data_IF_112035509070
#
_entry.id   IF_112035509070
#
_cell.length_a   1.000
_cell.length_b   1.000
_cell.length_c   1.000
_cell.angle_alpha   90.00
_cell.angle_beta   90.00
_cell.angle_gamma   90.00
#
_symmetry.space_group_name_H-M   'P 1'
#
loop_
_entity.id
_entity.type
_entity.pdbx_description
1 polymer ?
#
# COMPACT_ATOMS: atom_id res chain seq x y z
N UNK A 1 -25.45 26.14 25.49
CA UNK A 1 -24.42 25.93 26.12
C UNK A 1 -24.50 25.14 26.99
N UNK A 2 -23.63 23.72 27.33
CA UNK A 2 -23.39 22.35 28.16
C UNK A 2 -22.43 22.48 28.09
N UNK A 3 -21.42 23.08 29.48
CA UNK A 3 -19.87 22.85 29.83
C UNK A 3 -19.94 21.47 30.25
N UNK A 4 -19.11 20.58 29.49
CA UNK A 4 -18.61 19.14 29.91
C UNK A 4 -17.40 19.65 31.04
N UNK A 5 -17.32 19.40 31.95
CA UNK A 5 -15.79 19.83 32.78
C UNK A 5 -15.20 18.14 32.85
N UNK A 6 -13.67 18.56 31.21
CA UNK A 6 -13.08 17.34 31.76
C UNK A 6 -12.30 17.33 33.30
N UNK A 7 -12.07 16.27 33.92
CA UNK A 7 -11.19 16.09 35.02
C UNK A 7 -10.30 15.25 34.39
N UNK A 8 -9.24 15.01 34.64
CA UNK A 8 -7.58 14.55 33.75
C UNK A 8 -7.59 13.22 34.39
N UNK A 9 -7.30 12.47 33.44
CA UNK A 9 -6.51 11.05 33.66
C UNK A 9 -6.70 10.59 34.84
N UNK A 10 -7.18 9.41 35.36
CA UNK A 10 -7.30 8.47 36.76
C UNK A 10 -6.24 7.31 36.16
N UNK A 11 -4.88 7.20 36.54
CA UNK A 11 -4.68 5.82 36.60
C UNK A 11 -5.09 4.79 37.99
N UNK A 12 -5.42 3.88 37.63
CA UNK A 12 -6.03 2.95 38.42
C UNK A 12 -6.30 1.69 37.90
N UNK A 13 -5.44 0.61 39.21
CA UNK A 13 -4.93 -0.95 38.74
C UNK A 13 -5.70 -1.71 38.98
N UNK A 14 -5.61 -2.95 38.37
CA UNK A 14 -5.64 -4.39 37.66
C UNK A 14 -7.33 -4.72 38.36
N UNK A 15 -8.14 -5.35 37.96
CA UNK A 15 -8.32 -6.86 37.69
C UNK A 15 -9.51 -6.84 36.53
N UNK A 16 -9.59 -7.38 36.00
CA UNK A 16 -10.77 -8.43 34.78
C UNK A 16 -10.26 -9.14 34.21
N UNK A 17 -11.18 -10.51 34.07
CA UNK A 17 -10.83 -11.70 33.55
C UNK A 17 -10.94 -11.67 32.27
N UNK A 18 -10.22 -12.47 31.12
CA UNK A 18 -10.09 -12.97 29.80
C UNK A 18 -11.37 -13.69 29.53
N UNK A 19 -12.28 -13.81 28.68
CA UNK A 19 -13.14 -14.84 28.03
C UNK A 19 -13.19 -14.96 26.96
N UNK A 20 -12.26 -15.66 26.12
CA UNK A 20 -12.18 -16.32 24.27
C UNK A 20 -13.58 -16.80 24.44
N UNK A 21 -14.20 -16.20 22.87
CA UNK A 21 -15.19 -17.33 21.84
C UNK A 21 -14.56 -17.23 20.81
N UNK A 22 -14.29 -18.19 20.49
CA UNK A 22 -14.36 -18.87 19.18
C UNK A 22 -15.90 -18.77 18.13
N UNK A 23 -16.06 -18.57 17.20
CA UNK A 23 -17.02 -19.45 16.43
C UNK A 23 -16.34 -19.05 14.69
N UNK A 24 -16.39 -19.73 13.97
CA UNK A 24 -16.18 -20.56 13.00
C UNK A 24 -17.53 -20.49 11.86
N UNK A 25 -17.89 -19.87 11.25
CA UNK A 25 -18.74 -21.16 10.22
C UNK A 25 -18.32 -20.45 8.94
N UNK A 26 -17.71 -21.70 8.17
CA UNK A 26 -17.77 -21.98 6.18
C UNK A 26 -19.02 -21.96 5.58
N UNK A 27 -19.36 -21.34 5.04
CA UNK A 27 -19.42 -21.79 3.79
C UNK A 27 -19.78 -20.89 2.42
N UNK A 28 -18.89 -20.94 0.99
CA UNK A 28 -19.45 -21.47 0.37
C UNK A 28 -20.66 -21.11 -0.51
N UNK A 29 -20.09 -19.93 -1.86
CA UNK A 29 -21.06 -20.02 -2.57
C UNK A 29 -20.11 -19.94 -3.85
N UNK A 30 -19.81 -20.37 -4.50
CA UNK A 30 -18.87 -20.45 -5.66
C UNK A 30 -19.89 -20.36 -7.24
N UNK A 31 -19.56 -19.71 -7.91
CA UNK A 31 -19.70 -19.80 -9.53
C UNK A 31 -20.97 -19.03 -10.16
N UNK A 32 -21.34 -17.92 -10.71
CA UNK A 32 -21.44 -17.76 -11.87
C UNK A 32 -21.18 -16.13 -12.65
N UNK A 33 -20.50 -16.04 -13.23
CA UNK A 33 -20.43 -14.35 -14.39
C UNK A 33 -19.29 -14.82 -15.13
N UNK A 34 -19.74 -15.32 -16.60
CA UNK A 34 -19.01 -15.42 -17.66
C UNK A 34 -19.84 -14.34 -18.19
N UNK A 35 -18.64 -13.93 -19.68
CA UNK A 35 -19.08 -13.21 -20.50
C UNK A 35 -19.53 -11.55 -20.52
N UNK A 36 -18.30 -11.19 -19.90
CA UNK A 36 -18.03 -9.52 -20.97
C UNK A 36 -17.17 -9.76 -22.08
N UNK A 37 -18.21 -9.03 -23.15
CA UNK A 37 -17.85 -8.88 -25.04
C UNK A 37 -17.06 -7.50 -24.52
N UNK A 38 -15.75 -7.86 -25.24
CA UNK A 38 -15.09 -6.49 -25.44
C UNK A 38 -15.54 -6.03 -26.80
N UNK A 39 -16.04 -4.67 -26.76
CA UNK A 39 -16.10 -3.62 -27.50
C UNK A 39 -14.36 -2.88 -27.41
N UNK A 40 -13.91 -3.38 -28.79
CA UNK A 40 -12.57 -2.88 -29.09
C UNK A 40 -12.94 -1.71 -29.77
N UNK A 41 -13.30 -0.54 -29.55
CA UNK A 41 -13.02 0.59 -30.15
C UNK A 41 -11.45 1.15 -30.24
N UNK A 42 -11.03 0.81 -31.61
CA UNK A 42 -9.49 1.13 -31.90
C UNK A 42 -9.73 2.56 -31.86
N UNK A 43 -8.55 3.21 -31.35
CA UNK A 43 -7.46 3.88 -32.08
C UNK A 43 -5.81 3.80 -32.22
N UNK A 44 -5.44 3.51 -33.32
CA UNK A 44 -4.54 2.81 -34.11
C UNK A 44 -3.89 4.16 -34.31
N UNK A 45 -2.75 4.40 -33.17
CA UNK A 45 -1.77 4.90 -33.62
C UNK A 45 -0.87 4.37 -34.35
N UNK A 46 -0.38 4.65 -35.62
CA UNK A 46 0.90 4.02 -36.55
C UNK A 46 1.71 3.87 -35.58
N UNK A 47 2.16 2.72 -35.54
CA UNK A 47 3.62 2.65 -34.94
C UNK A 47 4.52 2.34 -36.25
N UNK A 48 5.68 3.22 -35.96
CA UNK A 48 7.23 3.64 -36.96
C UNK A 48 6.81 1.67 -37.32
N UNK A 49 7.10 0.87 -38.44
CA UNK A 49 7.52 -0.77 -38.30
C UNK A 49 8.96 -1.05 -38.01
N UNK A 50 9.63 -0.53 -36.91
CA UNK A 50 11.00 -0.99 -36.64
C UNK A 50 10.88 -2.72 -36.98
N UNK A 51 11.73 -3.49 -37.61
CA UNK A 51 12.00 -4.47 -37.96
C UNK A 51 11.95 -5.84 -37.05
N UNK A 52 11.27 -6.13 -36.52
CA UNK A 52 11.41 -7.03 -34.87
C UNK A 52 12.49 -8.04 -35.07
N UNK A 53 13.40 -8.28 -34.34
CA UNK A 53 14.64 -9.56 -34.54
C UNK A 53 14.30 -10.88 -35.08
N UNK A 54 15.26 -11.43 -35.21
CA UNK A 54 15.29 -12.96 -35.32
C UNK A 54 15.11 -13.75 -33.93
N UNK A 55 15.12 -12.71 -32.77
CA UNK A 55 14.71 -13.42 -31.31
C UNK A 55 13.68 -13.16 -30.96
N UNK A 56 12.75 -12.31 -31.28
CA UNK A 56 10.97 -11.96 -31.16
C UNK A 56 10.73 -13.14 -31.75
N UNK A 57 10.98 -13.00 -33.47
CA UNK A 57 10.23 -14.20 -33.95
C UNK A 57 10.12 -15.88 -33.55
N UNK A 58 11.77 -15.96 -33.22
CA UNK A 58 11.45 -17.67 -32.63
C UNK A 58 10.96 -17.29 -31.04
N UNK A 59 10.89 -16.50 -30.56
CA UNK A 59 10.21 -16.71 -29.33
C UNK A 59 8.78 -16.79 -29.89
N UNK A 60 8.46 -15.69 -30.65
CA UNK A 60 6.39 -16.23 -31.33
C UNK A 60 6.65 -17.46 -31.72
N UNK A 61 7.29 -18.27 -32.58
CA UNK A 61 7.68 -19.47 -33.02
C UNK A 61 7.07 -20.54 -31.39
N UNK A 62 8.03 -20.47 -30.68
CA UNK A 62 7.96 -21.44 -29.75
C UNK A 62 6.96 -21.35 -28.79
N UNK A 63 6.38 -20.26 -28.88
CA UNK A 63 4.66 -19.79 -27.96
C UNK A 63 3.57 -20.23 -29.17
N UNK A 64 3.88 -20.69 -30.11
CA UNK A 64 2.83 -21.51 -31.05
C UNK A 64 2.89 -22.99 -30.95
N UNK A 65 4.35 -23.30 -30.53
CA UNK A 65 4.12 -25.02 -30.05
C UNK A 65 4.29 -25.31 -28.81
N UNK A 66 3.25 -24.31 -27.89
CA UNK A 66 2.65 -25.11 -26.72
C UNK A 66 1.34 -24.39 -25.89
N UNK A 67 0.70 -25.20 -25.48
CA UNK A 67 -0.53 -24.92 -25.08
C UNK A 67 -0.53 -23.95 -23.95
N UNK A 68 -1.30 -23.04 -24.33
CA UNK A 68 -1.18 -21.34 -23.73
C UNK A 68 -2.86 -21.69 -23.11
N UNK A 69 -2.80 -21.45 -21.87
CA UNK A 69 -4.43 -20.95 -20.93
C UNK A 69 -4.22 -19.93 -20.48
N UNK A 70 -5.25 -18.94 -20.00
CA UNK A 70 -5.48 -17.84 -19.44
C UNK A 70 -4.70 -18.29 -18.02
N UNK A 71 -4.56 -19.17 -17.51
CA UNK A 71 -4.15 -19.94 -15.76
C UNK A 71 -2.40 -20.39 -16.31
N UNK A 72 -2.02 -19.78 -17.51
CA UNK A 72 -0.84 -20.05 -17.75
C UNK A 72 0.55 -19.48 -16.54
N UNK A 73 1.38 -20.07 -15.85
CA UNK A 73 2.43 -19.91 -15.38
C UNK A 73 3.10 -19.37 -16.47
N UNK A 74 4.39 -18.64 -16.36
CA UNK A 74 5.47 -17.89 -17.45
C UNK A 74 6.84 -19.09 -16.95
N UNK A 75 6.28 -19.03 -15.78
CA UNK A 75 7.88 -19.99 -15.00
C UNK A 75 7.46 -21.71 -15.40
N UNK A 76 6.33 -22.04 -16.12
CA UNK A 76 6.41 -23.39 -16.75
C UNK A 76 6.46 -23.23 -18.32
N UNK A 77 7.34 -22.34 -18.78
CA UNK A 77 7.51 -22.40 -20.19
C UNK A 77 8.88 -22.04 -20.55
N UNK A 78 9.66 -22.67 -21.29
CA UNK A 78 11.08 -22.17 -21.34
C UNK A 78 11.69 -20.89 -21.52
N UNK A 79 12.05 -20.15 -20.56
CA UNK A 79 12.32 -18.75 -20.75
C UNK A 79 13.37 -18.20 -21.73
N UNK A 80 14.44 -19.31 -21.70
CA UNK A 80 15.69 -18.91 -22.78
C UNK A 80 15.16 -18.93 -24.11
N UNK A 81 14.16 -19.51 -24.66
CA UNK A 81 12.68 -19.59 -25.99
C UNK A 81 12.19 -18.66 -25.89
N UNK A 82 12.08 -18.16 -25.05
CA UNK A 82 10.97 -16.69 -24.94
C UNK A 82 11.75 -15.43 -25.06
N UNK A 83 13.19 -15.12 -24.72
CA UNK A 83 13.82 -14.28 -25.07
C UNK A 83 13.66 -13.93 -26.20
N UNK A 84 13.35 -12.10 -25.86
CA UNK A 84 13.31 -11.61 -27.26
C UNK A 84 11.60 -10.90 -27.48
N UNK A 85 11.30 -11.70 -26.86
CA UNK A 85 9.27 -11.30 -26.69
C UNK A 85 8.65 -10.03 -26.31
N UNK A 86 10.40 -9.75 -25.27
CA UNK A 86 9.97 -8.22 -24.72
C UNK A 86 10.81 -7.36 -25.69
N UNK A 87 10.89 -7.66 -26.79
CA UNK A 87 11.92 -6.51 -27.59
C UNK A 87 10.92 -5.32 -27.98
N UNK A 88 11.71 -3.92 -28.05
CA UNK A 88 10.33 -2.78 -28.22
C UNK A 88 9.69 -2.48 -27.30
N UNK A 89 9.45 -3.20 -25.89
CA UNK A 89 9.16 -2.12 -24.99
C UNK A 89 10.15 -1.74 -23.91
N UNK A 90 9.49 -0.66 -24.05
CA UNK A 90 10.28 0.87 -23.94
C UNK A 90 10.80 0.56 -22.01
N UNK A 91 9.67 0.35 -21.31
CA UNK A 91 9.89 0.12 -19.56
C UNK A 91 11.22 -1.20 -19.71
N UNK A 92 10.74 -2.22 -20.69
CA UNK A 92 11.85 -3.35 -20.26
C UNK A 92 13.24 -3.52 -20.89
N UNK A 93 13.64 -2.24 -21.52
CA UNK A 93 14.71 -2.23 -22.40
C UNK A 93 15.92 -2.98 -21.36
N UNK A 94 16.56 -3.39 -21.81
CA UNK A 94 17.97 -4.03 -21.39
C UNK A 94 18.07 -4.91 -20.17
N UNK A 95 16.19 -5.53 -20.27
CA UNK A 95 15.94 -6.79 -19.34
C UNK A 95 15.68 -8.14 -20.01
N UNK A 96 15.98 -9.32 -19.93
CA UNK A 96 15.84 -10.27 -20.28
C UNK A 96 14.41 -10.99 -19.80
N UNK A 97 13.95 -11.73 -20.50
CA UNK A 97 12.13 -12.11 -20.51
C UNK A 97 12.48 -12.65 -18.87
N UNK A 98 13.43 -13.42 -18.57
CA UNK A 98 13.75 -14.18 -16.81
C UNK A 98 13.75 -12.97 -15.90
N UNK A 99 14.33 -12.02 -15.87
CA UNK A 99 14.27 -10.84 -15.22
C UNK A 99 13.22 -10.03 -15.17
N UNK A 100 12.04 -9.94 -16.17
CA UNK A 100 10.96 -9.42 -16.26
C UNK A 100 9.54 -10.17 -15.72
N UNK A 101 10.01 -11.72 -16.06
CA UNK A 101 9.32 -12.52 -15.33
C UNK A 101 9.08 -12.57 -13.53
N UNK A 102 10.24 -12.41 -13.22
CA UNK A 102 10.44 -11.96 -11.85
C UNK A 102 10.12 -10.54 -11.38
N UNK A 103 10.38 -10.04 -11.78
CA UNK A 103 9.68 -8.23 -11.73
C UNK A 103 7.78 -8.77 -11.62
N UNK A 104 7.76 -9.36 -12.64
CA UNK A 104 6.03 -9.33 -13.03
C UNK A 104 5.10 -10.11 -11.89
N UNK A 105 5.90 -11.13 -11.54
CA UNK A 105 5.67 -12.49 -10.91
C UNK A 105 5.16 -12.23 -9.93
N UNK A 106 6.68 -11.42 -8.78
CA UNK A 106 6.92 -10.67 -7.85
C UNK A 106 5.37 -9.30 -7.11
N UNK A 107 5.37 -8.66 -8.04
CA UNK A 107 5.40 -7.23 -8.27
C UNK A 107 3.88 -7.30 -7.37
N UNK A 108 4.36 -6.29 -5.97
CA UNK A 108 3.23 -6.44 -5.40
C UNK A 108 3.09 -4.85 -5.01
N UNK A 109 4.01 -3.95 -5.12
CA UNK A 109 4.27 -2.38 -5.27
C UNK A 109 4.77 -2.02 -6.06
N UNK A 110 3.90 -0.99 -6.67
CA UNK A 110 4.51 0.03 -7.84
C UNK A 110 4.26 1.57 -7.48
N UNK A 111 5.54 1.88 -6.69
CA UNK A 111 5.89 2.81 -5.80
C UNK A 111 5.32 4.04 -6.24
N UNK A 112 4.81 4.75 -6.36
CA UNK A 112 4.19 5.92 -6.99
C UNK A 112 4.60 7.61 -6.33
N UNK A 113 4.49 7.34 -5.13
CA UNK A 113 5.54 8.53 -3.72
C UNK A 113 6.15 7.79 -2.78
N UNK A 114 7.45 8.45 -2.53
CA UNK A 114 8.58 8.28 -1.57
C UNK A 114 8.45 8.88 -0.39
N UNK A 115 8.21 8.64 0.68
CA UNK A 115 8.26 9.18 2.23
C UNK A 115 6.89 10.19 2.23
N UNK A 116 7.06 10.39 3.65
CA UNK A 116 5.69 10.81 4.51
C UNK A 116 5.98 11.96 4.89
N UNK A 117 4.89 12.77 5.34
CA UNK A 117 4.91 13.84 6.21
C UNK A 117 4.52 13.59 7.62
N UNK A 118 4.04 12.63 7.85
CA UNK A 118 3.73 12.11 9.07
C UNK A 118 4.26 11.39 10.54
N UNK A 119 5.52 11.18 9.99
CA UNK A 119 6.19 10.95 10.80
C UNK A 119 5.90 10.06 12.18
N UNK A 120 5.10 8.95 12.16
CA UNK A 120 4.67 7.97 12.85
C UNK A 120 5.84 7.45 13.91
N UNK A 121 5.48 7.09 14.87
CA UNK A 121 6.36 6.85 15.68
C UNK A 121 6.92 5.16 15.62
N UNK A 122 5.38 4.48 15.43
CA UNK A 122 5.52 3.31 15.11
C UNK A 122 5.84 3.09 12.84
N UNK A 123 6.45 4.21 12.84
CA UNK A 123 7.01 3.54 11.32
C UNK A 123 7.28 2.49 10.98
N UNK A 124 6.67 1.49 9.82
CA UNK A 124 7.06 0.36 9.63
C UNK A 124 8.87 0.31 9.23
N UNK A 125 8.44 1.20 8.18
CA UNK A 125 9.07 1.24 6.54
C UNK A 125 10.25 2.82 7.25
N UNK A 126 9.80 3.39 8.36
CA UNK A 126 11.05 4.21 8.77
C UNK A 126 10.91 5.34 7.71
N UNK A 127 10.00 5.90 7.53
CA UNK A 127 9.69 6.80 6.25
C UNK A 127 9.87 8.27 6.46
N UNK A 128 11.20 8.79 6.03
CA UNK A 128 11.71 10.14 5.87
C UNK A 128 10.31 11.17 5.37
N UNK A 129 10.43 12.87 5.72
CA UNK A 129 10.13 13.35 4.91
C UNK A 129 10.20 13.32 3.07
N UNK A 130 9.30 13.54 2.11
CA UNK A 130 9.79 13.32 0.76
C UNK A 130 11.27 14.10 0.52
N UNK A 131 11.75 13.83 -0.54
CA UNK A 131 12.64 14.99 -0.91
C UNK A 131 12.12 15.76 -1.43
N UNK A 132 12.78 17.10 -2.48
CA UNK A 132 12.23 17.91 -3.22
C UNK A 132 12.86 17.51 -4.26
N UNK A 133 11.18 17.43 -5.45
CA UNK A 133 11.63 17.10 -6.97
C UNK A 133 12.68 18.01 -7.32
N UNK A 134 13.85 17.44 -7.83
CA UNK A 134 15.07 18.41 -8.76
C UNK A 134 15.53 17.54 -10.35
N UNK A 135 16.28 18.44 -10.78
CA UNK A 135 17.13 17.45 -12.09
C UNK A 135 17.66 16.35 -11.37
N UNK A 136 18.04 16.12 -9.53
CA UNK A 136 18.90 15.34 -9.38
C UNK A 136 18.40 14.46 -8.03
N UNK A 137 17.07 14.67 -7.86
CA UNK A 137 15.97 14.03 -6.82
C UNK A 137 15.17 13.76 -7.11
N UNK A 138 14.47 12.77 -6.76
CA UNK A 138 12.81 12.00 -7.03
C UNK A 138 12.19 12.09 -5.24
N UNK A 139 10.96 12.32 -5.75
CA UNK A 139 10.08 11.57 -4.07
C UNK A 139 8.76 11.01 -5.07
N UNK A 140 8.58 11.37 -6.21
CA UNK A 140 7.29 10.61 -7.08
C UNK A 140 8.18 10.68 -8.37
N UNK A 141 7.27 9.55 -8.71
CA UNK A 141 7.79 8.54 -10.14
C UNK A 141 6.70 9.59 -10.98
N UNK A 142 7.08 9.82 -12.24
CA UNK A 142 6.24 10.40 -13.43
C UNK A 142 5.15 9.87 -14.03
N UNK A 143 4.18 10.35 -14.21
CA UNK A 143 2.32 9.86 -14.97
C UNK A 143 2.97 8.89 -16.25
N UNK A 144 4.28 9.03 -16.82
CA UNK A 144 4.51 9.16 -17.89
C UNK A 144 5.45 7.88 -18.26
N UNK A 145 5.92 7.31 -16.92
CA UNK A 145 6.97 5.97 -16.71
C UNK A 145 5.88 5.51 -15.88
N UNK A 146 4.56 5.26 -15.45
CA UNK A 146 4.04 4.61 -15.21
C UNK A 146 3.16 4.11 -15.86
N UNK A 147 2.43 5.02 -16.69
CA UNK A 147 1.63 4.97 -17.97
C UNK A 147 2.04 3.75 -19.09
N UNK A 148 3.84 4.08 -18.98
CA UNK A 148 4.41 3.46 -20.32
C UNK A 148 4.85 1.64 -19.69
N UNK A 149 5.06 1.74 -18.20
CA UNK A 149 5.13 0.58 -17.75
C UNK A 149 3.39 -0.30 -17.83
N UNK A 150 2.18 0.48 -17.66
CA UNK A 150 1.41 -0.50 -17.49
C UNK A 150 1.19 -0.62 -19.12
N UNK A 151 1.12 0.43 -20.01
CA UNK A 151 1.11 -0.15 -21.95
C UNK A 151 2.12 -1.37 -21.99
N UNK A 152 3.12 -1.72 -21.58
CA UNK A 152 4.26 -2.26 -22.19
C UNK A 152 3.71 -4.03 -21.42
N UNK A 153 3.09 -3.87 -20.23
CA UNK A 153 2.42 -4.94 -19.27
C UNK A 153 1.73 -5.72 -20.51
N UNK A 154 0.63 -4.61 -20.69
CA UNK A 154 -0.57 -5.41 -21.56
C UNK A 154 -0.41 -5.56 -23.12
N UNK A 155 0.74 -4.80 -23.81
CA UNK A 155 1.33 -5.58 -24.79
C UNK A 155 2.07 -6.86 -24.56
N UNK A 156 2.93 -7.11 -23.50
CA UNK A 156 3.52 -8.22 -23.03
C UNK A 156 2.12 -8.95 -23.12
N UNK A 157 1.43 -9.20 -22.28
CA UNK A 157 0.66 -10.04 -22.00
C UNK A 157 -0.64 -10.39 -23.13
N UNK A 158 -0.05 -9.31 -24.20
CA UNK A 158 -1.02 -9.49 -25.66
C UNK A 158 0.02 -10.28 -26.50
N UNK A 159 1.50 -10.27 -26.09
CA UNK A 159 1.98 -11.25 -27.09
C UNK A 159 2.52 -12.71 -26.30
N UNK A 160 2.06 -12.73 -25.31
CA UNK A 160 2.39 -14.24 -24.88
C UNK A 160 1.36 -14.79 -24.49
N UNK A 161 -0.41 -14.33 -24.89
CA UNK A 161 -1.69 -14.85 -24.62
C UNK A 161 -1.68 -15.00 -23.62
N UNK A 162 -0.88 -14.66 -22.72
CA UNK A 162 -1.79 -14.98 -21.20
C UNK A 162 -1.50 -13.60 -20.26
N UNK A 163 -2.12 -13.59 -19.08
CA UNK A 163 -1.56 -12.01 -18.37
C UNK A 163 -0.45 -13.32 -17.21
N UNK A 164 0.85 -12.23 -17.78
CA UNK A 164 2.03 -12.53 -16.75
C UNK A 164 1.54 -12.02 -14.88
N UNK A 165 1.29 -11.32 -14.84
CA UNK A 165 0.69 -10.81 -13.43
C UNK A 165 -0.63 -11.50 -12.63
N UNK A 166 -1.52 -12.15 -13.48
CA UNK A 166 -2.56 -12.72 -12.63
C UNK A 166 -1.91 -13.72 -12.09
N UNK A 167 -3.12 -14.12 -11.12
CA UNK A 167 -2.73 -14.41 -10.02
C UNK A 167 -2.43 -16.28 -10.35
N UNK A 168 -2.04 -17.35 -9.74
CA UNK A 168 -2.15 -18.55 -9.87
C UNK A 168 -2.03 -19.04 -8.43
N UNK A 169 -3.08 -19.31 -8.53
CA UNK A 169 -3.63 -20.24 -6.90
C UNK A 169 -2.47 -20.46 -5.44
N UNK A 170 -3.07 -19.54 -4.78
CA UNK A 170 -2.49 -19.86 -3.25
C UNK A 170 -1.61 -18.73 -2.58
N UNK A 171 -0.13 -18.55 -3.33
CA UNK A 171 0.84 -17.86 -2.87
C UNK A 171 0.98 -16.09 -3.33
N UNK A 172 -0.10 -15.91 -4.38
CA UNK A 172 0.09 -14.93 -5.07
C UNK A 172 -0.53 -13.33 -4.52
N UNK A 173 -0.10 -12.81 -4.19
CA UNK A 173 -0.37 -11.46 -3.92
C UNK A 173 -1.79 -10.59 -4.32
N UNK A 174 -2.44 -10.42 -3.39
CA UNK A 174 -4.37 -10.56 -3.94
C UNK A 174 -4.15 -8.92 -4.95
N UNK A 175 -3.08 -8.00 -4.28
CA UNK A 175 -3.48 -6.83 -4.68
C UNK A 175 -1.88 -5.90 -5.56
N UNK A 176 -2.18 -4.78 -5.67
CA UNK A 176 -1.30 -3.92 -6.23
C UNK A 176 -1.12 -2.92 -5.26
N UNK A 177 0.03 -2.57 -4.77
CA UNK A 177 -0.34 -1.01 -3.56
C UNK A 177 0.67 -0.03 -4.29
N UNK A 178 -0.33 1.05 -4.69
CA UNK A 178 0.61 1.99 -5.35
C UNK A 178 1.87 3.19 -4.14
N UNK A 179 1.76 2.68 -2.89
CA UNK A 179 2.41 3.07 -1.66
C UNK A 179 3.27 2.50 -1.55
N UNK A 180 4.44 2.89 -0.87
CA UNK A 180 5.14 1.49 0.34
C UNK A 180 5.66 2.21 1.73
N UNK A 181 6.20 3.38 1.64
CA UNK A 181 6.68 4.68 2.63
C UNK A 181 6.22 5.80 2.72
N UNK A 182 4.66 5.95 2.17
CA UNK A 182 3.56 7.08 2.25
C UNK A 182 2.53 6.93 2.37
N UNK A 183 1.78 7.78 2.45
CA UNK A 183 0.64 7.74 2.41
C UNK A 183 -0.53 7.54 1.04
N UNK A 184 -1.39 6.98 1.31
CA UNK A 184 -2.30 6.82 -0.20
C UNK A 184 -3.12 7.57 -0.65
N UNK A 185 -3.03 9.15 0.32
CA UNK A 185 -4.02 10.30 -0.28
C UNK A 185 -3.12 10.85 -0.63
N UNK A 186 -1.96 11.04 -0.60
CA UNK A 186 -0.55 11.64 -1.21
C UNK A 186 -0.35 11.08 -2.60
N UNK A 187 -0.75 9.72 -3.33
CA UNK A 187 -0.71 9.02 -3.84
C UNK A 187 -1.00 9.35 -5.12
N UNK A 188 -0.61 10.71 -6.02
CA UNK A 188 -1.23 10.97 -7.42
C UNK A 188 0.16 11.96 -8.10
N UNK A 189 -0.40 11.23 -9.63
CA UNK A 189 0.49 11.78 -10.56
C UNK A 189 0.39 12.73 -11.79
N UNK A 190 0.95 13.78 -11.94
CA UNK A 190 0.55 14.84 -12.49
C UNK A 190 1.17 14.50 -13.71
N UNK A 191 0.57 14.31 -14.91
CA UNK A 191 1.12 13.81 -16.45
C UNK A 191 1.66 15.58 -16.55
N UNK A 192 2.09 15.55 -18.69
CA UNK A 192 2.91 16.42 -18.71
C UNK A 192 2.27 17.66 -19.42
N UNK A 193 0.85 17.22 -19.13
CA UNK A 193 -0.09 18.50 -19.45
C UNK A 193 -0.98 19.50 -18.19
N UNK A 194 -0.59 18.24 -16.87
CA UNK A 194 -0.94 19.30 -15.46
C UNK A 194 -2.04 18.61 -14.79
N UNK A 195 -2.35 17.49 -15.23
CA UNK A 195 -4.06 16.91 -15.12
C UNK A 195 -3.24 15.64 -14.36
N UNK A 196 -3.88 16.33 -12.92
CA UNK A 196 -3.48 15.12 -11.86
C UNK A 196 -4.50 13.92 -11.71
N UNK A 197 -4.00 12.41 -11.38
CA UNK A 197 -4.33 10.89 -11.92
C UNK A 197 -4.15 10.88 -9.94
N UNK A 198 -5.60 11.16 -9.03
CA UNK A 198 -5.28 10.19 -7.99
C UNK A 198 -5.72 9.33 -7.88
N UNK A 199 -4.89 8.68 -6.48
CA UNK A 199 -4.83 6.93 -6.32
C UNK A 199 -5.93 5.79 -7.06
N UNK A 200 -7.37 6.39 -6.95
CA UNK A 200 -8.22 5.50 -7.61
C UNK A 200 -8.36 5.38 -8.95
N UNK A 201 -7.79 6.95 -9.79
CA UNK A 201 -7.45 6.44 -11.05
C UNK A 201 -6.49 5.88 -11.59
N UNK A 202 -5.30 6.05 -10.57
CA UNK A 202 -3.94 5.39 -10.68
C UNK A 202 -4.04 3.23 -10.94
N UNK A 203 -4.68 3.34 -9.52
CA UNK A 203 -5.59 1.66 -9.50
C UNK A 203 -6.48 1.20 -10.79
N UNK A 204 -6.78 2.17 -11.46
CA UNK A 204 -7.87 1.90 -12.67
C UNK A 204 -7.33 1.14 -13.34
N UNK A 205 -6.11 2.33 -13.68
CA UNK A 205 -4.73 2.43 -14.82
C UNK A 205 -4.13 1.08 -14.56
N UNK A 206 -4.09 0.64 -13.76
CA UNK A 206 -2.89 -0.38 -13.60
C UNK A 206 -4.04 -1.88 -13.13
N UNK A 207 -5.32 -2.03 -12.55
CA UNK A 207 -6.03 -3.12 -12.58
C UNK A 207 -6.21 -3.48 -14.13
N UNK A 208 -6.44 -2.20 -15.00
CA UNK A 208 -6.80 -3.09 -16.61
C UNK A 208 -5.69 -3.54 -17.25
N UNK A 209 -4.42 -3.81 -16.96
CA UNK A 209 -3.34 -4.17 -17.53
C UNK A 209 -3.20 -5.66 -16.31
N UNK A 210 -3.04 -5.34 -14.97
CA UNK A 210 -2.67 -6.62 -14.33
C UNK A 210 -4.19 -7.86 -13.66
N UNK A 211 -5.42 -7.10 -13.56
CA UNK A 211 -6.08 -7.38 -13.02
C UNK A 211 -6.23 -8.01 -11.94
N UNK A 212 -5.08 -7.02 -11.19
CA UNK A 212 -5.26 -7.14 -9.60
C UNK A 212 -5.57 -5.63 -9.04
N UNK A 213 -6.40 -6.06 -8.18
CA UNK A 213 -7.24 -4.53 -7.34
C UNK A 213 -5.94 -3.90 -6.81
N UNK A 214 -6.11 -2.88 -6.57
CA UNK A 214 -4.87 -1.50 -5.71
C UNK A 214 -5.65 -1.71 -3.88
N UNK A 215 -4.60 -1.34 -3.54
CA UNK A 215 -5.12 -0.85 -1.63
C UNK A 215 -4.72 0.21 -1.28
N UNK A 216 -5.85 0.92 -1.14
CA UNK A 216 -5.54 2.57 -0.01
C UNK A 216 -5.41 2.11 1.28
N UNK A 217 -4.31 2.99 1.70
CA UNK A 217 -4.12 3.10 3.13
C UNK A 217 -4.04 4.54 3.59
N UNK A 218 -4.33 5.27 4.55
CA UNK A 218 -4.36 6.71 4.70
C UNK A 218 -4.72 6.59 6.37
N UNK A 219 -3.84 7.41 6.72
CA UNK A 219 -3.82 7.59 8.36
C UNK A 219 -4.75 9.37 8.34
N UNK A 220 -5.09 9.89 7.25
CA UNK A 220 -5.96 11.28 7.35
C UNK A 220 -5.36 12.17 6.78
N UNK A 221 -6.06 13.22 6.74
CA UNK A 221 -4.79 14.71 6.69
C UNK A 221 -5.98 15.76 7.61
N UNK A 222 -5.38 17.28 7.64
CA UNK A 222 -5.82 18.21 8.15
C UNK A 222 -7.35 18.53 7.99
N UNK A 223 -7.99 19.16 8.38
CA UNK A 223 -9.92 19.73 8.16
C UNK A 223 -9.51 20.81 7.05
N UNK A 224 -8.03 21.57 7.05
CA UNK A 224 -8.09 22.88 6.32
C UNK A 224 -7.00 22.15 5.10
N UNK A 225 -6.67 21.22 4.82
CA UNK A 225 -6.18 20.46 3.97
C UNK A 225 -6.89 20.52 2.66
N UNK A 226 -7.52 21.50 2.05
CA UNK A 226 -8.10 21.53 1.09
C UNK A 226 -7.92 20.78 -0.17
N UNK A 227 -6.64 20.47 -0.74
CA UNK A 227 -5.97 19.26 -1.41
C UNK A 227 -6.49 18.19 -1.59
N UNK A 228 -5.96 17.51 0.39
CA UNK A 228 -6.28 15.99 0.20
C UNK A 228 -7.98 15.76 0.64
N UNK A 229 -8.55 16.97 0.63
CA UNK A 229 -10.33 16.67 0.92
C UNK A 229 -10.60 16.10 -0.23
N UNK A 230 -9.86 17.76 -1.37
CA UNK A 230 -10.31 17.41 -2.89
C UNK A 230 -10.35 16.05 -3.10
N UNK A 231 -9.52 15.60 -2.74
CA UNK A 231 -9.12 14.25 -3.59
C UNK A 231 -9.88 12.91 -3.12
N UNK A 232 -10.15 13.10 -1.47
CA UNK A 232 -10.57 12.05 -0.69
C UNK A 232 -11.65 11.95 -1.52
N UNK A 233 -12.24 12.96 -1.65
CA UNK A 233 -13.78 13.31 -1.96
C UNK A 233 -13.91 12.22 -3.38
N UNK A 234 -13.22 12.93 -4.35
CA UNK A 234 -13.03 12.39 -5.56
C UNK A 234 -13.04 10.39 -5.45
N UNK A 235 -11.84 10.03 -4.62
CA UNK A 235 -11.85 9.11 -4.44
C UNK A 235 -13.25 7.94 -3.83
N UNK A 236 -14.04 8.69 -2.97
CA UNK A 236 -15.25 8.42 -2.09
C UNK A 236 -15.98 8.29 -3.32
N UNK A 237 -15.76 9.04 -4.07
CA UNK A 237 -17.44 9.22 -5.68
C UNK A 237 -17.29 8.15 -6.20
N UNK A 238 -16.10 7.96 -6.50
CA UNK A 238 -15.56 6.62 -7.01
C UNK A 238 -15.91 5.20 -6.53
N UNK A 239 -15.30 5.01 -5.35
CA UNK A 239 -16.23 3.75 -4.87
C UNK A 239 -17.26 3.44 -4.92
N UNK A 240 -18.37 4.76 -4.36
CA UNK A 240 -19.45 4.72 -4.35
C UNK A 240 -20.09 3.87 -5.09
N UNK A 241 -19.66 3.81 -6.45
CA UNK A 241 -19.94 3.14 -7.59
C UNK A 241 -19.91 1.72 -7.37
N UNK A 242 -20.55 0.56 -7.23
CA UNK A 242 -20.29 -0.94 -7.37
C UNK A 242 -19.80 -1.69 -8.57
N UNK A 243 -19.72 -1.13 -9.79
CA UNK A 243 -18.55 -1.32 -11.00
C UNK A 243 -17.53 -0.98 -10.31
N UNK A 244 -16.97 -0.06 -9.74
CA UNK A 244 -15.97 -0.52 -9.14
C UNK A 244 -14.94 -0.99 -7.82
N UNK A 245 -16.12 -1.72 -7.60
CA UNK A 245 -15.55 -2.49 -6.29
C UNK A 245 -14.48 -3.53 -6.86
N UNK A 246 -14.42 -4.13 -7.45
CA UNK A 246 -13.37 -5.27 -8.15
C UNK A 246 -11.97 -4.63 -8.27
N UNK A 247 -11.91 -3.01 -8.40
CA UNK A 247 -10.74 -2.20 -8.54
C UNK A 247 -9.64 -1.93 -7.13
N UNK A 248 -10.71 -2.17 -6.14
CA UNK A 248 -9.67 -2.01 -4.79
C UNK A 248 -9.69 -3.49 -3.88
N UNK A 249 -9.10 -3.52 -3.57
CA UNK A 249 -8.90 -4.79 -2.75
C UNK A 249 -9.44 -4.26 -0.59
N UNK A 250 -8.63 -3.47 -0.39
CA UNK A 250 -9.34 -2.77 1.25
C UNK A 250 -9.15 -1.62 1.13
N UNK A 251 -9.26 -0.52 1.53
CA UNK A 251 -9.36 0.77 1.88
C UNK A 251 -9.46 0.58 3.12
N UNK A 252 -8.14 1.10 4.15
CA UNK A 252 -7.97 1.26 5.34
C UNK A 252 -7.60 2.37 5.61
N UNK A 253 -8.57 2.38 7.25
CA UNK A 253 -7.90 4.09 7.57
C UNK A 253 -6.95 3.77 9.15
N UNK A 254 -5.81 4.34 8.73
CA UNK A 254 -5.30 4.01 10.12
C UNK A 254 -5.30 5.13 11.47
N UNK A 255 -6.39 4.52 12.42
CA UNK A 255 -6.64 5.34 13.94
C UNK A 255 -5.30 4.81 14.53
N UNK A 256 -4.36 5.24 15.30
CA UNK A 256 -2.94 4.87 15.77
C UNK A 256 -2.89 5.93 17.04
N UNK A 257 -2.40 5.49 18.13
CA UNK A 257 -1.85 6.65 19.01
C UNK A 257 -0.35 6.74 18.39
N UNK A 258 0.40 6.77 17.60
CA UNK A 258 1.52 6.75 17.48
C UNK A 258 2.08 7.68 16.35
N UNK A 259 1.08 8.61 15.95
CA UNK A 259 0.92 9.61 15.16
C UNK A 259 1.50 10.74 15.35
N UNK A 260 2.81 11.89 14.99
CA UNK A 260 3.41 13.19 15.12
C UNK A 260 2.51 13.73 16.20
N UNK A 261 1.45 14.16 16.25
CA UNK A 261 0.50 15.17 16.93
C UNK A 261 0.57 14.08 18.60
N UNK A 262 0.44 12.73 18.76
CA UNK A 262 0.46 12.46 20.17
C UNK A 262 1.66 12.08 20.87
N UNK A 263 2.68 12.08 19.91
CA UNK A 263 3.98 12.45 20.61
C UNK A 263 4.38 13.62 21.10
N UNK A 264 4.24 14.82 20.36
CA UNK A 264 4.19 15.90 21.05
C UNK A 264 3.03 16.31 21.78
N UNK A 265 2.15 15.39 21.82
CA UNK A 265 1.16 15.75 23.23
C UNK A 265 1.82 15.38 24.93
N UNK A 266 2.32 13.70 23.77
CA UNK A 266 3.03 13.41 25.05
C UNK A 266 4.35 14.11 25.54
N UNK A 267 5.61 14.82 24.76
CA UNK A 267 6.22 15.48 24.88
C UNK A 267 5.79 16.73 26.05
N UNK A 268 4.91 17.45 25.40
CA UNK A 268 4.32 18.59 25.99
C UNK A 268 3.96 18.22 27.67
N UNK A 269 3.56 17.00 27.49
CA UNK A 269 3.18 16.85 29.32
C UNK A 269 4.17 16.83 30.23
N UNK A 270 5.14 15.93 29.12
CA UNK A 270 6.14 15.77 29.91
C UNK A 270 7.17 16.75 30.74
N UNK A 271 7.22 18.03 29.81
CA UNK A 271 7.52 19.24 29.82
C UNK A 271 6.73 20.29 30.86
N UNK A 272 5.69 20.01 31.21
CA UNK A 272 4.73 20.26 31.94
C UNK A 272 3.62 21.50 31.61
N UNK A 273 3.47 21.30 30.22
CA UNK A 273 2.64 22.01 28.95
C UNK A 273 1.45 21.17 29.25
N UNK A 274 0.36 20.65 29.45
CA UNK A 274 -0.83 20.54 29.51
C UNK A 274 -2.29 21.35 28.66
N UNK A 275 -1.80 22.36 28.28
CA UNK A 275 -2.61 22.68 27.75
C UNK A 275 -2.27 23.02 26.08
N UNK A 276 -0.35 22.53 25.74
CA UNK A 276 0.21 21.94 24.62
C UNK A 276 -0.72 20.66 24.01
N UNK A 277 -0.46 20.11 25.25
CA UNK A 277 -0.77 18.68 25.01
C UNK A 277 -2.37 18.34 24.90
N UNK A 278 -3.33 19.09 25.44
CA UNK A 278 -4.35 18.61 24.99
C UNK A 278 -4.63 19.28 23.73
N UNK A 279 -4.29 20.70 23.39
CA UNK A 279 -4.48 20.89 21.90
C UNK A 279 -3.61 19.99 21.00
N UNK A 280 -2.91 19.49 21.03
CA UNK A 280 -2.27 18.16 19.98
C UNK A 280 -3.18 17.33 19.78
N UNK A 281 -3.67 16.71 20.82
CA UNK A 281 -4.75 15.66 21.15
C UNK A 281 -5.85 15.79 20.29
N UNK A 282 -6.56 17.11 20.28
CA UNK A 282 -7.67 17.79 19.56
C UNK A 282 -7.74 18.08 18.50
N UNK A 283 -6.34 18.27 17.82
CA UNK A 283 -5.95 18.07 16.52
C UNK A 283 -5.86 16.88 15.96
N UNK A 284 -5.18 16.07 16.49
CA UNK A 284 -5.50 14.60 16.05
C UNK A 284 -6.82 14.21 15.75
N UNK A 285 -7.56 14.28 17.07
CA UNK A 285 -8.71 13.85 16.50
C UNK A 285 -9.75 14.58 15.70
N UNK A 286 -9.62 16.11 15.44
CA UNK A 286 -10.29 16.09 14.52
C UNK A 286 -9.63 15.90 12.87
N UNK A 287 -8.20 15.97 12.97
CA UNK A 287 -7.97 15.09 12.20
C UNK A 287 -8.94 14.09 11.11
N UNK A 288 -9.05 12.99 12.27
CA UNK A 288 -9.34 11.63 11.91
C UNK A 288 -11.23 11.80 12.11
N UNK A 289 -11.35 12.58 13.12
CA UNK A 289 -13.08 13.04 12.86
C UNK A 289 -12.95 13.44 11.01
N UNK A 290 -12.65 13.99 10.59
CA UNK A 290 -12.65 14.69 9.51
C UNK A 290 -12.74 13.36 8.23
N UNK A 291 -11.53 12.92 8.43
CA UNK A 291 -11.59 10.96 7.65
C UNK A 291 -12.63 10.43 7.72
N UNK A 292 -13.45 10.14 8.81
CA UNK A 292 -14.44 9.48 8.80
C UNK A 292 -15.54 9.77 8.56
N UNK A 293 -15.97 11.66 8.67
CA UNK A 293 -16.98 11.63 8.13
C UNK A 293 -16.78 12.08 6.32
N UNK A 294 -15.92 12.60 5.85
CA UNK A 294 -15.67 12.23 4.23
C UNK A 294 -15.62 10.83 3.77
N UNK A 295 -15.44 9.86 4.64
CA UNK A 295 -15.66 8.24 4.41
C UNK A 295 -17.14 7.57 4.66
N UNK A 296 -18.02 8.69 5.16
CA UNK A 296 -19.30 8.14 5.55
C UNK A 296 -20.28 7.57 4.27
N UNK A 297 -19.90 7.89 2.91
CA UNK A 297 -20.98 7.67 1.88
C UNK A 297 -20.55 6.32 1.73
N UNK A 298 -19.28 5.93 2.25
CA UNK A 298 -18.95 4.10 1.55
C UNK A 298 -18.77 3.28 2.73
N UNK A 299 -19.18 3.89 4.02
CA UNK A 299 -18.96 3.36 5.24
C UNK A 299 -19.74 1.51 5.28
N UNK A 300 -20.78 1.33 4.21
CA UNK A 300 -21.66 0.11 4.34
C UNK A 300 -20.47 -0.80 3.15
N UNK A 301 -19.34 -0.62 2.64
CA UNK A 301 -18.79 -1.15 1.98
C UNK A 301 -17.64 -1.91 1.87
N UNK A 302 -17.87 -3.54 2.40
CA UNK A 302 -17.43 -4.89 2.75
C UNK A 302 -15.60 -4.86 2.69
N UNK A 303 -14.96 -3.36 1.52
CA UNK A 303 -13.40 -3.50 1.75
C UNK A 303 -13.21 -2.30 2.69
N UNK A 304 -14.12 -1.47 3.06
CA UNK A 304 -13.53 -0.42 3.95
C UNK A 304 -13.16 -0.69 5.46
N UNK A 305 -12.14 -0.61 6.14
CA UNK A 305 -11.75 -1.18 7.15
C UNK A 305 -11.01 -0.02 8.04
N UNK A 306 -11.23 0.10 9.20
CA UNK A 306 -10.19 0.91 10.39
C UNK A 306 -9.45 0.07 11.03
N UNK A 307 -8.13 0.35 11.03
CA UNK A 307 -7.26 -0.30 11.43
C UNK A 307 -6.73 0.72 12.56
N UNK A 308 -7.02 -0.05 14.23
CA UNK A 308 -6.90 0.91 15.16
C UNK A 308 -5.42 -0.02 15.95
N UNK A 309 -4.53 0.24 15.99
CA UNK A 309 -2.78 0.19 16.62
C UNK A 309 -2.72 0.33 17.88
N UNK A 310 -2.37 -0.79 18.73
CA UNK A 310 -1.86 0.34 19.96
C UNK A 310 -0.59 -0.88 20.59
N UNK A 311 0.53 0.21 21.30
CA UNK A 311 1.43 -0.85 21.95
C UNK A 311 1.38 -2.04 22.31
N UNK A 312 2.01 -2.86 22.68
CA UNK A 312 1.91 -4.51 23.73
C UNK A 312 2.72 -4.03 24.73
N UNK A 313 1.56 -4.46 25.89
CA UNK A 313 1.98 -3.74 27.07
C UNK A 313 3.27 -4.56 27.33
N UNK A 314 3.99 -5.59 27.24
CA UNK A 314 4.77 -6.17 27.20
C UNK A 314 6.19 -5.68 26.97
N UNK A 315 7.22 -5.62 27.49
CA UNK A 315 8.51 -5.37 27.26
C UNK A 315 8.87 -4.14 26.66
N UNK A 316 8.09 -3.38 26.74
CA UNK A 316 8.01 -2.20 26.39
C UNK A 316 8.52 -1.28 27.20
N UNK A 317 9.35 0.38 27.14
CA UNK A 317 9.76 1.36 28.04
C UNK A 317 8.58 1.88 28.36
N UNK A 318 9.17 2.54 29.76
CA UNK A 318 7.94 3.80 29.82
C UNK A 318 7.05 4.64 29.25
N UNK A 319 8.29 5.14 28.19
CA UNK A 319 7.51 5.89 27.42
C UNK A 319 6.44 5.52 26.01
N UNK A 320 6.98 4.14 26.05
CA UNK A 320 5.87 3.06 25.64
C UNK A 320 4.18 3.11 25.84
N UNK A 321 4.38 2.84 27.17
CA UNK A 321 3.28 2.93 28.02
C UNK A 321 1.63 4.31 27.38
N UNK A 322 2.70 5.41 27.29
CA UNK A 322 1.38 6.41 26.58
C UNK A 322 1.32 6.32 25.53
N UNK A 323 1.36 4.95 24.58
CA UNK A 323 0.37 4.38 23.30
C UNK A 323 0.18 3.06 23.48
N UNK A 324 -0.36 2.56 25.40
CA UNK A 324 -1.18 1.55 24.97
C UNK A 324 -2.29 1.47 25.09
N UNK A 325 -3.22 0.69 25.19
CA UNK A 325 -5.32 0.59 24.95
C UNK A 325 -5.54 1.26 25.49
N UNK A 326 -5.26 1.62 27.01
CA UNK A 326 -6.62 3.07 27.70
C UNK A 326 -6.48 4.18 26.82
N UNK A 327 -5.03 4.49 26.51
CA UNK A 327 -5.21 5.88 26.06
C UNK A 327 -5.44 5.86 24.31
N UNK A 328 -5.00 4.76 24.08
CA UNK A 328 -6.03 4.47 22.45
C UNK A 328 -7.78 4.35 22.51
N UNK A 329 -7.97 3.72 23.70
CA UNK A 329 -10.17 4.20 24.02
C UNK A 329 -10.39 5.30 23.89
N UNK A 330 -9.37 6.08 24.69
CA UNK A 330 -9.92 7.58 24.49
C UNK A 330 -9.79 8.75 23.68
N UNK A 331 -8.75 8.28 22.80
CA UNK A 331 -8.30 8.97 21.44
C UNK A 331 -9.76 8.77 20.25
N UNK A 332 -9.97 7.41 20.58
CA UNK A 332 -11.27 6.72 19.74
C UNK A 332 -12.52 7.43 19.94
N UNK A 333 -12.54 7.54 21.54
CA UNK A 333 -14.18 8.28 22.59
C UNK A 333 -13.48 9.73 21.53
N UNK A 334 -12.68 10.47 21.86
CA UNK A 334 -12.55 11.83 21.02
C UNK A 334 -12.69 12.25 19.78
N UNK A 335 -12.08 11.47 19.24
CA UNK A 335 -13.05 11.36 17.71
C UNK A 335 -14.55 11.02 17.16
N UNK A 336 -14.77 10.29 18.08
CA UNK A 336 -16.45 9.80 17.72
C UNK A 336 -17.01 11.10 18.50
N UNK A 337 -16.99 11.66 19.63
CA UNK A 337 -17.33 12.97 19.48
C UNK A 337 -17.05 14.14 18.29
N UNK A 338 -15.82 14.41 18.47
CA UNK A 338 -15.90 15.49 17.12
C UNK A 338 -16.87 15.20 15.75
N UNK A 339 -16.65 13.39 16.06
CA UNK A 339 -17.40 13.27 14.23
C UNK A 339 -19.13 13.31 14.34
N UNK A 340 -19.84 13.35 15.64
CA UNK A 340 -20.92 13.28 15.72
C UNK A 340 -21.05 15.16 15.77
N UNK A 341 -20.54 16.17 16.23
CA UNK A 341 -20.82 17.44 16.14
C UNK A 341 -20.23 18.02 14.11
N UNK A 342 -19.63 16.99 14.35
CA UNK A 342 -19.72 16.92 11.83
C UNK A 342 -21.19 16.45 11.62
N UNK A 343 -21.38 15.34 11.77
CA UNK A 343 -22.90 14.65 11.37
C UNK A 343 -23.75 16.08 12.02
N UNK A 344 -23.98 16.73 12.77
CA UNK A 344 -24.96 17.51 13.90
C UNK A 344 -25.12 18.59 12.97
N UNK A 345 -23.91 19.56 12.52
CA UNK A 345 -23.61 20.62 11.85
C UNK A 345 -23.75 20.24 10.28
N UNK A 346 -23.80 18.88 9.53
CA UNK A 346 -24.22 18.64 8.15
C UNK A 346 -25.60 18.41 8.19
N UNK A 347 -26.40 18.13 9.16
CA UNK A 347 -27.62 17.89 9.11
C UNK A 347 -28.72 19.02 9.02
N UNK A 348 -27.83 19.83 9.98
CA UNK A 348 -28.36 21.39 10.14
C UNK A 348 -28.33 22.38 9.27
N UNK A 349 -26.90 22.39 8.43
CA UNK A 349 -26.59 23.50 7.52
C UNK A 349 -26.23 23.29 6.24
N UNK A 350 -25.96 22.18 5.98
CA UNK A 350 -25.55 21.11 4.70
C UNK A 350 -26.17 19.74 4.09
N UNK A 351 -26.57 18.96 4.86
CA UNK A 351 -27.03 17.84 4.27
C UNK A 351 -26.42 17.22 3.32
N UNK A 352 -25.49 17.16 3.75
CA UNK A 352 -24.40 16.03 2.30
C UNK A 352 -24.27 15.15 2.57
N UNK A 353 -24.06 14.21 3.91
CA UNK A 353 -23.83 12.70 4.28
C UNK A 353 -25.01 12.29 4.96
N UNK A 354 -25.51 13.08 5.83
CA UNK A 354 -27.34 12.83 6.81
C UNK A 354 -27.93 13.58 6.32
N UNK A 355 -29.46 13.22 6.28
CA UNK A 355 -30.35 13.87 6.22
C UNK A 355 -31.65 13.87 7.78
N UNK A 356 -31.39 12.73 8.44
CA UNK A 356 -32.24 12.64 9.37
C UNK A 356 -31.18 12.23 10.75
N UNK A 357 -31.80 12.20 12.04
CA UNK A 357 -30.95 12.14 13.25
C UNK A 357 -30.56 10.79 13.20
N UNK A 358 -31.82 9.79 12.60
CA UNK A 358 -31.53 8.47 12.71
C UNK A 358 -30.32 7.84 11.62
N UNK A 359 -29.84 8.86 10.85
CA UNK A 359 -28.55 9.01 9.89
C UNK A 359 -27.31 8.73 10.85
N UNK A 360 -27.40 9.75 11.88
CA UNK A 360 -26.06 9.96 12.60
C UNK A 360 -25.79 8.90 13.49
N UNK A 361 -27.22 8.67 14.41
CA UNK A 361 -27.03 6.74 15.03
C UNK A 361 -26.71 5.64 14.33
N UNK A 362 -26.82 5.58 12.96
CA UNK A 362 -26.63 4.40 12.48
C UNK A 362 -25.00 4.72 11.91
N UNK A 363 -24.62 5.45 11.15
CA UNK A 363 -23.24 5.83 11.18
C UNK A 363 -22.54 5.47 12.52
N UNK A 364 -22.67 6.29 13.13
CA UNK A 364 -22.22 6.06 14.98
C UNK A 364 -22.13 5.08 15.03
N UNK A 365 -23.01 3.76 14.81
CA UNK A 365 -22.88 2.26 15.02
C UNK A 365 -21.60 1.37 14.37
N UNK A 366 -21.79 2.09 13.07
CA UNK A 366 -21.14 1.47 12.24
C UNK A 366 -19.47 1.78 12.38
N UNK A 367 -19.10 3.22 12.68
CA UNK A 367 -18.11 3.58 13.00
C UNK A 367 -17.28 2.97 14.29
N UNK A 368 -18.42 2.70 15.64
CA UNK A 368 -17.89 2.34 17.15
C UNK A 368 -17.70 0.67 16.10
N UNK A 369 -18.20 -0.05 15.90
CA UNK A 369 -17.66 -1.36 15.27
C UNK A 369 -16.48 -1.65 14.80
N UNK A 370 -16.36 -0.62 13.88
CA UNK A 370 -15.01 -0.88 13.24
C UNK A 370 -13.66 -0.44 14.30
N UNK A 371 -14.08 0.79 14.84
CA UNK A 371 -13.40 1.03 16.36
C UNK A 371 -12.92 -0.15 17.28
N UNK A 372 -13.78 -0.90 17.67
CA UNK A 372 -13.79 -2.34 18.56
C UNK A 372 -12.71 -3.03 18.06
N UNK A 373 -12.43 -3.11 17.07
CA UNK A 373 -10.61 -3.98 16.28
C UNK A 373 -9.57 -3.29 16.51
N UNK A 374 -9.39 -3.62 18.01
CA UNK A 374 -7.84 -2.95 18.10
C UNK A 374 -7.13 -4.15 18.00
N UNK A 375 -5.85 -4.08 17.39
CA UNK A 375 -4.48 -4.88 17.60
C UNK A 375 -3.64 -4.59 18.11
N UNK A 376 -2.73 -4.92 18.10
CA UNK A 376 -1.12 -5.01 19.07
C UNK A 376 -0.15 -5.09 17.80
N UNK A 377 0.74 -3.91 18.13
CA UNK A 377 1.73 -3.37 16.93
C UNK A 377 2.44 -4.78 17.01
N UNK A 378 3.47 -4.24 16.19
CA UNK A 378 4.56 -5.85 15.97
C UNK A 378 5.81 -4.86 16.30
N UNK A 379 6.94 -4.97 17.08
CA UNK A 379 8.13 -3.96 17.34
C UNK A 379 8.84 -3.93 15.87
N UNK A 380 8.38 -3.41 14.74
CA UNK A 380 9.04 -2.82 13.52
C UNK A 380 9.69 -1.48 13.42
N UNK A 381 10.90 -1.86 12.65
CA UNK A 381 10.99 0.03 12.11
C UNK A 381 11.02 0.40 13.33
N UNK A 382 10.35 1.88 13.37
CA UNK A 382 10.69 3.03 14.14
C UNK A 382 10.50 2.27 15.93
N UNK A 383 9.58 1.77 15.71
CA UNK A 383 8.52 0.93 16.95
C UNK A 383 9.48 0.48 17.40
N UNK A 384 10.37 -0.08 17.15
CA UNK A 384 11.62 -0.95 17.37
C UNK A 384 12.27 -0.60 18.75
N UNK A 385 12.36 0.77 18.36
CA UNK A 385 12.92 1.74 19.83
C UNK A 385 12.73 1.45 21.21
N UNK A 386 11.39 1.89 21.39
CA UNK A 386 9.99 1.45 22.56
C UNK A 386 10.20 -0.22 22.84
N UNK A 387 11.17 -1.14 22.74
CA UNK A 387 10.99 -2.37 23.45
C UNK A 387 12.39 -2.43 23.74
N UNK A 388 12.35 -2.99 24.93
CA UNK A 388 13.46 -3.09 25.87
C UNK A 388 14.34 -4.61 25.41
N UNK A 389 15.72 -4.59 24.87
CA UNK A 389 16.11 -5.22 23.83
C UNK A 389 16.02 -5.92 22.51
N UNK A 390 15.46 -5.45 22.34
CA UNK A 390 14.96 -5.53 20.36
C UNK A 390 16.14 -4.44 19.49
N UNK A 391 16.73 -5.32 18.64
CA UNK A 391 17.39 -4.84 17.65
C UNK A 391 16.81 -4.98 16.37
N UNK A 392 16.01 -4.65 15.72
CA UNK A 392 15.92 -4.73 14.17
C UNK A 392 16.73 -5.38 13.11
N UNK A 393 17.87 -4.59 13.63
CA UNK A 393 18.85 -4.79 12.22
C UNK A 393 19.14 -5.73 12.11
N UNK A 394 19.84 -7.11 12.82
CA UNK A 394 20.08 -8.14 12.76
C UNK A 394 18.58 -9.12 12.17
N UNK A 395 17.65 -8.67 12.41
CA UNK A 395 16.52 -9.64 11.59
C UNK A 395 16.65 -9.03 10.04
N UNK A 396 16.64 -8.00 10.07
CA UNK A 396 16.80 -7.10 8.62
C UNK A 396 17.92 -7.98 7.76
N UNK A 397 18.94 -8.38 8.27
CA UNK A 397 20.16 -9.03 7.77
C UNK A 397 19.90 -10.51 7.39
N UNK A 398 19.16 -11.15 8.48
CA UNK A 398 18.61 -12.94 8.35
C UNK A 398 18.13 -12.76 7.45
N UNK A 399 16.80 -11.93 7.17
CA UNK A 399 16.10 -11.72 6.25
C UNK A 399 16.70 -11.34 4.87
N UNK A 400 17.36 -10.62 4.71
CA UNK A 400 18.12 -10.71 3.31
C UNK A 400 18.64 -11.96 2.96
N UNK A 401 19.39 -12.08 4.06
CA UNK A 401 20.33 -13.29 3.92
C UNK A 401 19.22 -15.04 3.33
N UNK A 402 18.60 -14.67 4.12
CA UNK A 402 17.07 -16.00 3.67
C UNK A 402 16.74 -15.81 2.21
N UNK A 403 16.61 -14.66 1.68
CA UNK A 403 15.99 -14.06 0.30
C UNK A 403 17.27 -14.65 -0.39
N UNK A 404 18.55 -14.49 -0.44
CA UNK A 404 19.55 -14.60 -1.15
C UNK A 404 19.98 -15.98 -1.22
N UNK A 405 19.72 -16.90 -0.12
CA UNK A 405 19.53 -18.25 0.06
C UNK A 405 18.98 -19.16 -0.95
N UNK A 406 17.59 -18.32 -1.10
CA UNK A 406 16.62 -19.09 -1.59
C UNK A 406 16.34 -19.37 -3.11
N UNK A 407 17.53 -17.86 -3.74
CA UNK A 407 17.73 -17.89 -5.13
C UNK A 407 18.72 -19.17 -5.18
N UNK A 408 19.76 -18.94 -4.65
CA UNK A 408 21.16 -19.87 -4.60
C UNK A 408 21.16 -21.29 -4.78
N UNK A 409 19.86 -21.77 -4.01
CA UNK A 409 19.46 -23.03 -3.66
C UNK A 409 18.69 -23.09 -4.39
N UNK A 410 17.30 -22.40 -5.45
CA UNK A 410 16.80 -22.73 -6.15
C UNK A 410 15.23 -22.97 -4.64
N UNK A 411 14.91 -22.91 -3.54
CA UNK A 411 14.20 -23.13 -2.74
C UNK A 411 13.05 -22.47 -3.12
N UNK A 412 12.43 -22.97 -3.94
CA UNK A 412 10.85 -22.74 -4.65
C UNK A 412 9.58 -22.16 -3.23
N UNK A 413 9.90 -22.90 -2.04
CA UNK A 413 9.30 -22.96 -0.99
C UNK A 413 8.97 -21.80 -0.48
N UNK A 414 10.52 -21.16 -0.22
CA UNK A 414 10.74 -19.72 0.06
C UNK A 414 10.25 -18.64 -0.71
N UNK A 415 10.86 -19.00 -2.28
CA UNK A 415 10.45 -18.05 -3.11
C UNK A 415 8.75 -17.41 -3.73
N UNK A 416 7.95 -18.37 -3.29
CA UNK A 416 7.13 -18.50 -3.32
C UNK A 416 6.55 -17.10 -2.33
N UNK A 417 7.21 -16.87 -1.30
CA UNK A 417 6.77 -16.06 -0.36
C UNK A 417 7.01 -14.64 -0.44
N UNK A 418 8.21 -14.68 -1.51
CA UNK A 418 8.66 -13.50 -1.62
C UNK A 418 7.82 -11.78 -2.23
N UNK A 419 8.01 -11.10 -2.05
CA UNK A 419 7.34 -10.21 -2.95
C UNK A 419 7.75 -9.02 -3.15
N UNK A 420 7.64 -8.35 -4.45
CA UNK A 420 8.25 -7.21 -5.16
C UNK A 420 8.18 -5.88 -4.92
N UNK A 421 8.88 -5.15 -4.71
CA UNK A 421 8.42 -3.58 -5.04
C UNK A 421 9.38 -3.01 -6.04
N UNK A 422 8.66 -2.01 -6.93
CA UNK A 422 9.28 -0.95 -7.78
C UNK A 422 9.00 0.03 -7.01
N UNK A 423 10.13 0.49 -7.24
CA UNK A 423 10.65 2.07 -6.81
C UNK A 423 10.73 2.96 -7.71
N UNK A 424 10.20 4.17 -7.57
CA UNK A 424 10.01 5.42 -8.48
C UNK A 424 11.28 6.13 -9.34
N UNK A 425 12.42 5.42 -9.05
CA UNK A 425 13.80 5.13 -10.60
C UNK A 425 13.82 4.09 -11.14
N UNK A 426 12.84 2.90 -10.76
CA UNK A 426 12.52 2.06 -11.84
C UNK A 426 13.30 0.74 -11.04
N UNK A 427 14.07 1.15 -9.83
CA UNK A 427 14.77 -0.22 -9.07
C UNK A 427 13.80 -1.31 -8.29
N UNK A 428 14.08 -2.64 -8.58
CA UNK A 428 13.38 -3.19 -8.33
C UNK A 428 14.25 -4.00 -7.11
N UNK A 429 13.08 -4.39 -5.94
CA UNK A 429 13.30 -4.95 -4.72
C UNK A 429 12.65 -6.32 -4.38
N UNK A 430 13.59 -7.33 -3.79
CA UNK A 430 12.73 -8.38 -3.28
C UNK A 430 12.50 -8.05 -1.82
N UNK A 431 10.78 -8.41 -1.04
CA UNK A 431 11.14 -8.41 0.45
C UNK A 431 10.10 -9.28 0.89
N UNK A 432 10.35 -9.77 2.42
CA UNK A 432 9.60 -10.69 3.26
C UNK A 432 9.49 -9.69 4.13
N UNK A 433 7.72 -8.96 4.63
CA UNK A 433 7.92 -8.53 5.79
C UNK A 433 8.96 -8.14 7.40
N UNK A 434 9.61 -6.50 7.15
CA UNK A 434 9.47 -5.86 6.29
C UNK A 434 10.90 -5.86 6.09
N UNK A 435 11.60 -7.11 5.41
CA UNK A 435 13.07 -7.19 5.14
C UNK A 435 13.09 -6.79 3.49
N UNK A 436 14.25 -5.96 3.06
CA UNK A 436 14.21 -5.40 1.36
C UNK A 436 15.96 -6.57 1.06
N UNK A 437 15.61 -7.03 0.36
CA UNK A 437 16.95 -7.46 -0.54
C UNK A 437 16.78 -6.85 -2.04
N UNK A 438 17.44 -5.94 -1.93
CA UNK A 438 18.18 -5.07 -3.09
C UNK A 438 18.30 -6.09 -4.53
N UNK A 439 18.13 -5.44 -5.68
CA UNK A 439 18.19 -6.24 -6.87
C UNK A 439 19.46 -5.25 -7.72
N UNK A 440 20.13 -6.20 -8.23
CA UNK A 440 20.60 -5.37 -9.71
C UNK A 440 19.26 -5.34 -10.85
N UNK A 441 18.22 -5.14 -10.52
CA UNK A 441 17.36 -5.36 -11.53
C UNK A 441 16.66 -3.93 -11.63
N UNK A 442 16.74 -2.94 -12.99
CA UNK A 442 15.92 -1.39 -13.04
C UNK A 442 15.65 -1.25 -14.35
N UNK A 443 14.17 -0.84 -14.10
CA UNK A 443 13.36 -0.51 -15.54
C UNK A 443 14.11 0.65 -15.70
N UNK A 444 13.58 0.99 -16.87
CA UNK A 444 13.60 2.09 -17.97
C UNK A 444 13.22 3.27 -17.94
N UNK A 445 13.05 4.09 -16.51
CA UNK A 445 12.46 4.92 -16.24
C UNK A 445 13.30 6.46 -16.39
N UNK A 446 12.10 7.52 -16.88
CA UNK A 446 12.97 8.74 -16.49
C UNK A 446 13.74 9.29 -15.56
N UNK A 447 13.48 8.63 -14.47
CA UNK A 447 14.32 9.17 -12.75
C UNK A 447 15.05 8.12 -12.41
N UNK A 448 15.50 7.23 -13.52
CA UNK A 448 17.21 5.92 -13.37
C UNK A 448 17.80 6.17 -12.91
N UNK A 449 18.20 7.67 -13.36
CA UNK A 449 19.67 8.04 -12.17
C UNK A 449 19.43 8.48 -11.59
N UNK A 450 18.46 8.84 -11.09
CA UNK A 450 18.04 10.32 -9.80
C UNK A 450 17.95 9.64 -8.43
N UNK A 451 18.39 10.20 -7.33
CA UNK A 451 18.50 10.05 -6.21
C UNK A 451 17.45 10.11 -5.42
N UNK A 452 16.72 8.89 -4.92
CA UNK A 452 15.43 8.63 -4.40
C UNK A 452 15.83 8.33 -2.94
N UNK A 453 14.62 8.10 -1.39
CA UNK A 453 14.69 8.12 -0.07
C UNK A 453 15.45 6.60 -0.33
N UNK A 454 16.53 6.13 0.46
CA UNK A 454 16.83 4.46 0.80
C UNK A 454 15.48 3.67 1.28
N UNK A 455 15.64 3.02 0.69
CA UNK A 455 14.53 1.48 0.86
C UNK A 455 15.38 0.74 2.15
N UNK A 456 16.32 0.68 1.33
CA UNK A 456 17.38 -0.96 2.06
C UNK A 456 18.04 -0.07 3.54
N UNK A 457 17.82 0.80 4.41
CA UNK A 457 18.08 1.56 5.72
C UNK A 457 18.98 0.58 6.23
N UNK A 458 20.51 0.52 5.96
CA UNK A 458 21.29 -0.49 7.10
C UNK A 458 21.51 -1.78 6.40
N UNK A 459 21.38 -1.89 4.99
CA UNK A 459 21.86 -3.42 4.40
C UNK A 459 22.91 -3.15 4.13
N UNK A 460 23.82 -3.50 3.97
CA UNK A 460 25.19 -3.99 3.17
C UNK A 460 25.16 -4.26 1.55
N UNK A 461 26.35 -3.44 1.19
CA UNK A 461 25.67 -4.03 -0.48
C UNK A 461 26.30 -5.37 -0.85
N UNK A 462 26.41 -6.09 -0.48
CA UNK A 462 26.63 -7.80 0.04
C UNK A 462 25.98 -8.24 -0.23
N UNK A 463 24.51 -7.89 0.03
CA UNK A 463 23.38 -8.46 0.02
C UNK A 463 22.24 -8.26 -1.17
N UNK A 464 22.88 -7.47 -2.18
CA UNK A 464 22.25 -6.98 -3.42
C UNK A 464 22.06 -8.57 -4.25
N UNK A 465 21.26 -9.26 -4.73
CA UNK A 465 21.29 -10.10 -5.55
C UNK A 465 21.21 -9.50 -6.90
N UNK A 466 22.31 -10.33 -7.63
CA UNK A 466 22.55 -10.20 -8.78
C UNK A 466 22.33 -10.31 -9.96
N UNK A 467 21.95 -9.81 -11.17
CA UNK A 467 21.40 -10.48 -12.18
C UNK A 467 22.09 -11.63 -13.10
N UNK A 468 23.42 -12.49 -12.30
CA UNK A 468 24.03 -13.34 -12.43
C UNK A 468 23.24 -14.59 -11.77
N UNK A 469 23.05 -13.80 -10.51
CA UNK A 469 22.68 -14.99 -9.74
C UNK A 469 21.19 -15.24 -10.31
N UNK A 470 20.46 -14.23 -10.74
CA UNK A 470 18.68 -14.36 -11.12
C UNK A 470 18.99 -14.97 -12.04
N UNK A 471 19.83 -15.00 -13.50
CA UNK A 471 19.70 -15.59 -14.37
C UNK A 471 20.20 -16.80 -14.52
N UNK A 472 21.37 -17.69 -12.90
CA UNK A 472 21.29 -19.08 -12.98
C UNK A 472 20.53 -19.69 -12.65
N UNK A 473 19.70 -19.19 -11.55
CA UNK A 473 18.23 -19.57 -11.06
C UNK A 473 17.27 -20.48 -11.33
N UNK A 474 16.86 -21.65 -10.74
CA UNK A 474 15.73 -22.53 -11.73
C UNK A 474 14.50 -22.43 -11.29
N UNK A 475 14.09 -20.73 -10.56
CA UNK A 475 13.00 -20.30 -10.55
C UNK A 475 12.10 -21.22 -10.87
N UNK A 476 10.67 -21.83 -10.18
CA UNK A 476 9.89 -22.47 -11.26
C UNK A 476 8.22 -22.07 -10.16
N UNK A 477 8.51 -20.66 -9.44
CA UNK A 477 7.66 -19.77 -8.47
C UNK A 477 6.02 -20.35 -8.63
#
# INVERSE_FOLDING_TARGET
MLSVNFNPIILYNKNLNRTKKVNNTQNQQQDKLNNVYYYTSGITFKSSQTKKSDKFYNAKKYLNTVNISKDTNIYNLNLEKLDGIQEGLKTFEGLNIKEIALILKNIEVITVKRGCNNHCAHCLFESDTPLKNTKYQASKASFEDFSQLISDIKQLNNRLGFNIVAPNKKYDNEDIILFFDSDSIDCYLTDANGKEYNCAELNHIQYMATGKPGTFDTHGWEPDDKKSQKRAEKIIKYFKDDKNANEIYQINISVNPFHQKMQEAIEAQKLGNPQKALQKVNEYAERMANVLFTFSPIIDKTKLSVRVANMNDKGISEEAQNFGIENQVVINKLIMEKLVKLYVNDLQYNKKYVNTKEDIIDNIKKWDFMFSKIYGATPKGRMSRFYEGFDDSKRKINDAENIQEAFLNNDDSKLKRISGLLDINGKFYLFSDPAICPTELQLNYSNKYKKTKDISLGLPKQYTLSREIINSSKITL
#
